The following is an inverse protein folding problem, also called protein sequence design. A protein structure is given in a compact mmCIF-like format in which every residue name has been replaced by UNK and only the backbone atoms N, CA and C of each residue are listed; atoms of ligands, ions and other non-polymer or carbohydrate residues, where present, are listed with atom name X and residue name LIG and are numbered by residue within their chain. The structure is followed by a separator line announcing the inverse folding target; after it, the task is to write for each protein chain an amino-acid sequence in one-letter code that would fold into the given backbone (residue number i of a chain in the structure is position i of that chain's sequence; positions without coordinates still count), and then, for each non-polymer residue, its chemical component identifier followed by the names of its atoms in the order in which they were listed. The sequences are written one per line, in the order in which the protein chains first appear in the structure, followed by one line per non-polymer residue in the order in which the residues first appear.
data_IF_473011536683
#
_entry.id   IF_473011536683
#
_cell.length_a   1.000
_cell.length_b   1.000
_cell.length_c   1.000
_cell.angle_alpha   90.00
_cell.angle_beta   90.00
_cell.angle_gamma   90.00
#
_symmetry.space_group_name_H-M   'P 1'
#
loop_
_entity.id
_entity.type
_entity.pdbx_description
1 polymer ?
#
# COMPACT_ATOMS: atom_id res chain seq x y z
N UNK A 1 -13.35 23.19 -21.04
CA UNK A 1 -12.23 23.88 -21.75
C UNK A 1 -10.81 23.56 -22.15
N UNK A 2 -10.67 22.28 -21.65
CA UNK A 2 -9.11 21.52 -21.30
C UNK A 2 -8.71 20.88 -22.63
N UNK A 3 -9.45 20.89 -23.68
CA UNK A 3 -9.42 19.61 -25.02
C UNK A 3 -8.66 20.50 -26.18
N UNK A 4 -8.77 21.77 -26.23
CA UNK A 4 -8.21 22.86 -26.75
C UNK A 4 -6.36 23.31 -26.26
N UNK A 5 -6.69 23.57 -24.90
CA UNK A 5 -5.22 24.13 -24.14
C UNK A 5 -4.25 22.53 -24.21
N UNK A 6 -4.86 21.38 -24.03
CA UNK A 6 -3.86 20.31 -24.31
C UNK A 6 -3.09 20.06 -25.60
N UNK A 7 -4.13 20.56 -26.68
CA UNK A 7 -3.72 20.35 -27.81
C UNK A 7 -2.90 21.23 -28.40
N UNK A 8 -2.86 22.76 -28.46
CA UNK A 8 -1.24 23.83 -28.20
C UNK A 8 -0.48 23.09 -27.05
N UNK A 9 -0.71 23.15 -26.17
CA UNK A 9 0.53 22.45 -24.83
C UNK A 9 1.56 21.22 -25.81
N UNK A 10 0.53 20.42 -26.63
CA UNK A 10 1.42 19.16 -27.44
C UNK A 10 2.14 19.16 -28.32
N UNK A 11 1.16 20.54 -29.07
CA UNK A 11 2.24 21.00 -30.33
C UNK A 11 3.43 21.58 -29.73
N UNK A 12 3.01 22.85 -29.15
CA UNK A 12 4.50 23.34 -28.67
C UNK A 12 5.50 22.36 -27.80
N UNK A 13 4.83 21.44 -27.45
CA UNK A 13 6.34 20.32 -26.82
C UNK A 13 6.61 19.51 -28.21
N UNK A 14 6.01 19.29 -29.10
CA UNK A 14 6.51 18.93 -30.58
C UNK A 14 7.04 19.56 -31.29
N UNK A 15 7.66 21.00 -31.09
CA UNK A 15 8.41 22.03 -32.10
C UNK A 15 9.73 21.28 -31.93
N UNK A 16 10.29 21.18 -33.14
CA UNK A 16 11.73 20.57 -33.29
C UNK A 16 12.05 19.52 -32.45
N UNK A 17 11.21 18.46 -32.88
CA UNK A 17 12.03 16.85 -31.96
C UNK A 17 13.00 16.29 -32.79
N UNK A 18 12.75 16.53 -34.35
CA UNK A 18 13.79 16.00 -34.90
C UNK A 18 15.07 16.29 -34.52
N UNK A 19 15.73 17.78 -34.74
CA UNK A 19 16.63 18.16 -34.05
C UNK A 19 17.20 17.60 -32.79
N UNK A 20 16.29 17.41 -31.89
CA UNK A 20 16.31 16.85 -30.61
C UNK A 20 16.65 15.65 -30.72
N UNK A 21 16.41 14.78 -31.53
CA UNK A 21 16.29 13.22 -31.92
C UNK A 21 17.68 13.24 -32.51
N UNK A 22 18.17 13.70 -33.07
CA UNK A 22 19.54 13.78 -34.13
C UNK A 22 20.55 13.99 -32.67
N UNK A 23 20.46 15.30 -31.58
CA UNK A 23 21.57 15.60 -30.83
C UNK A 23 21.35 14.36 -30.08
N UNK A 24 20.27 13.52 -29.46
CA UNK A 24 20.68 12.39 -28.81
C UNK A 24 21.10 10.98 -29.65
N UNK A 25 20.79 11.17 -30.52
CA UNK A 25 21.22 10.00 -31.02
C UNK A 25 22.97 9.95 -31.59
N UNK A 26 23.37 11.33 -31.81
CA UNK A 26 24.97 11.60 -32.05
C UNK A 26 25.76 11.67 -30.69
N UNK A 27 25.06 11.41 -29.40
CA UNK A 27 25.57 11.23 -27.96
C UNK A 27 25.94 9.99 -28.61
N UNK A 28 27.21 9.11 -27.69
CA UNK A 28 27.41 8.31 -27.50
C UNK A 28 26.38 7.62 -26.73
N UNK A 29 26.00 6.00 -26.96
CA UNK A 29 25.33 5.40 -26.11
C UNK A 29 26.29 5.40 -24.63
N UNK A 30 25.39 5.92 -23.58
CA UNK A 30 25.88 5.92 -21.94
C UNK A 30 26.21 4.12 -21.76
N UNK A 31 27.27 4.41 -21.10
CA UNK A 31 27.90 3.41 -20.58
C UNK A 31 26.73 2.36 -19.86
N UNK A 32 27.12 1.36 -20.09
CA UNK A 32 25.90 0.01 -19.12
C UNK A 32 26.43 0.41 -17.57
N UNK A 33 24.97 0.85 -17.00
CA UNK A 33 25.60 0.68 -15.53
C UNK A 33 26.29 -0.20 -14.73
N UNK A 34 27.40 0.27 -13.98
CA UNK A 34 28.15 -1.06 -13.41
C UNK A 34 27.16 -2.39 -12.88
N UNK A 35 27.76 -3.23 -12.76
CA UNK A 35 27.18 -4.78 -12.36
C UNK A 35 27.15 -4.91 -11.16
N UNK A 36 26.74 -5.20 -9.78
CA UNK A 36 27.13 -5.41 -8.87
C UNK A 36 28.09 -6.59 -8.75
N UNK A 37 29.07 -6.39 -7.84
CA UNK A 37 30.62 -7.58 -7.73
C UNK A 37 30.31 -8.88 -7.41
N UNK A 38 29.66 -9.33 -7.15
CA UNK A 38 28.81 -10.41 -7.22
C UNK A 38 28.60 -11.12 -8.64
N UNK A 39 28.01 -10.56 -9.10
CA UNK A 39 27.83 -11.02 -10.40
C UNK A 39 29.22 -10.91 -11.53
N UNK A 40 29.46 -9.93 -11.04
CA UNK A 40 31.20 -9.67 -12.40
C UNK A 40 31.89 -10.96 -11.88
N UNK A 41 32.10 -11.43 -10.65
CA UNK A 41 32.69 -12.46 -10.07
C UNK A 41 32.26 -13.57 -11.02
N UNK A 42 30.61 -13.97 -10.39
CA UNK A 42 30.18 -15.06 -11.12
C UNK A 42 30.13 -15.02 -12.67
N UNK A 43 30.24 -13.74 -13.49
CA UNK A 43 30.30 -13.57 -14.91
C UNK A 43 31.92 -14.42 -15.59
N UNK A 44 33.00 -13.64 -14.34
CA UNK A 44 34.41 -13.89 -14.46
C UNK A 44 34.70 -15.44 -14.53
N UNK A 45 33.92 -16.01 -13.55
CA UNK A 45 34.34 -17.53 -13.28
C UNK A 45 33.99 -18.02 -13.92
N UNK A 46 32.58 -17.90 -15.01
CA UNK A 46 31.68 -18.38 -15.99
C UNK A 46 32.84 -18.65 -17.28
N UNK A 47 33.22 -17.14 -17.05
CA UNK A 47 34.18 -17.00 -18.45
C UNK A 47 35.85 -17.69 -18.56
N UNK A 48 36.17 -18.44 -17.15
CA UNK A 48 37.27 -18.90 -17.19
C UNK A 48 36.98 -20.38 -17.44
N UNK A 49 35.87 -21.34 -17.37
CA UNK A 49 35.07 -22.21 -17.57
C UNK A 49 35.40 -22.41 -18.78
N UNK A 50 36.92 -23.14 -19.38
CA UNK A 50 36.78 -23.27 -21.08
C UNK A 50 35.68 -24.77 -20.94
N UNK A 51 35.76 -25.73 -20.53
CA UNK A 51 34.56 -26.64 -20.47
C UNK A 51 33.08 -26.59 -20.59
N UNK A 52 32.84 -25.46 -19.80
CA UNK A 52 31.27 -24.79 -19.85
C UNK A 52 30.91 -23.95 -21.00
N UNK A 53 32.31 -23.12 -21.67
CA UNK A 53 32.03 -22.52 -22.83
C UNK A 53 31.83 -23.84 -23.82
N UNK A 54 32.84 -24.80 -24.22
CA UNK A 54 32.68 -25.73 -25.34
C UNK A 54 31.56 -26.64 -25.29
N UNK A 55 30.67 -26.66 -24.10
CA UNK A 55 29.56 -27.39 -23.89
C UNK A 55 28.22 -26.29 -24.48
N UNK A 56 28.46 -25.33 -24.31
CA UNK A 56 27.84 -23.97 -25.08
C UNK A 56 27.40 -24.23 -26.42
N UNK A 57 28.90 -24.10 -27.08
CA UNK A 57 29.38 -23.99 -28.37
C UNK A 57 28.71 -25.52 -29.06
N UNK A 58 29.49 -26.20 -28.49
CA UNK A 58 28.90 -28.07 -29.08
C UNK A 58 27.69 -27.91 -28.96
N UNK A 59 26.39 -28.95 -29.83
CA UNK A 59 25.02 -28.99 -29.88
C UNK A 59 25.46 -30.47 -29.12
N UNK A 60 24.54 -30.51 -28.01
CA UNK A 60 24.08 -31.59 -27.53
C UNK A 60 23.31 -32.54 -28.29
N UNK A 61 23.42 -33.84 -28.59
CA UNK A 61 22.36 -34.58 -29.46
C UNK A 61 21.98 -35.38 -28.69
N UNK A 62 22.13 -35.45 -27.20
CA UNK A 62 20.87 -36.51 -26.57
C UNK A 62 19.97 -35.41 -26.62
N UNK A 63 20.26 -34.25 -25.74
CA UNK A 63 19.32 -33.34 -25.60
C UNK A 63 18.27 -33.04 -26.82
N UNK A 64 19.10 -33.19 -28.25
CA UNK A 64 18.74 -33.02 -29.42
C UNK A 64 17.27 -33.53 -29.77
N UNK A 65 17.81 -34.96 -28.89
CA UNK A 65 16.57 -35.85 -29.44
C UNK A 65 15.64 -35.84 -28.47
N UNK A 66 16.09 -35.40 -27.07
CA UNK A 66 14.92 -35.53 -26.18
C UNK A 66 13.60 -34.22 -26.75
N UNK A 67 14.50 -32.89 -27.17
CA UNK A 67 13.20 -32.18 -28.08
C UNK A 67 12.53 -32.37 -29.02
N UNK A 68 13.11 -33.26 -29.77
CA UNK A 68 11.89 -34.09 -30.49
C UNK A 68 11.16 -34.63 -30.18
N UNK A 69 11.18 -35.69 -29.28
CA UNK A 69 10.41 -36.41 -28.64
C UNK A 69 9.53 -35.67 -27.55
N UNK A 70 9.88 -34.71 -27.29
CA UNK A 70 8.79 -33.58 -25.86
C UNK A 70 8.07 -32.58 -27.04
N UNK A 71 6.58 -33.53 -27.52
CA UNK A 71 5.47 -32.57 -28.24
C UNK A 71 4.72 -32.54 -27.22
N UNK A 72 4.41 -31.04 -26.97
CA UNK A 72 2.62 -30.98 -26.76
C UNK A 72 1.67 -31.13 -27.47
N UNK A 73 0.87 -32.17 -27.11
CA UNK A 73 -0.42 -32.22 -27.77
C UNK A 73 -1.12 -31.43 -26.72
N UNK A 74 -1.82 -30.09 -27.37
CA UNK A 74 -2.60 -29.34 -26.66
C UNK A 74 -4.02 -30.28 -26.70
N UNK A 75 -4.64 -30.84 -25.86
CA UNK A 75 -6.52 -31.49 -25.66
C UNK A 75 -7.18 -30.69 -26.03
N UNK A 76 -6.72 -29.25 -25.78
CA UNK A 76 -7.76 -28.21 -25.40
C UNK A 76 -8.70 -28.38 -26.68
N UNK A 77 -9.97 -28.27 -26.46
CA UNK A 77 -10.95 -28.22 -27.32
C UNK A 77 -11.15 -26.86 -28.19
N UNK A 78 -10.96 -26.93 -29.51
CA UNK A 78 -10.60 -25.62 -30.30
C UNK A 78 -11.60 -24.17 -29.57
N UNK A 79 -10.96 -23.01 -29.51
CA UNK A 79 -11.29 -22.15 -28.40
C UNK A 79 -12.78 -21.70 -28.87
N UNK A 80 -13.57 -22.30 -28.13
CA UNK A 80 -15.12 -21.56 -28.13
C UNK A 80 -14.69 -20.33 -27.76
N UNK A 81 -15.48 -19.66 -29.15
CA UNK A 81 -15.24 -17.85 -28.97
C UNK A 81 -15.32 -17.53 -27.79
N UNK A 82 -14.46 -17.18 -26.89
CA UNK A 82 -14.55 -16.95 -26.18
C UNK A 82 -14.53 -15.63 -25.64
N UNK A 83 -15.51 -14.99 -25.53
CA UNK A 83 -15.81 -13.56 -25.51
C UNK A 83 -14.79 -13.10 -24.90
N UNK A 84 -13.58 -13.16 -24.02
CA UNK A 84 -12.59 -13.05 -23.15
C UNK A 84 -11.25 -12.71 -23.98
N UNK A 85 -11.39 -13.39 -25.62
CA UNK A 85 -9.87 -13.51 -26.43
C UNK A 85 -10.62 -12.65 -28.12
N UNK A 86 -11.84 -12.10 -27.75
CA UNK A 86 -12.08 -11.14 -28.59
C UNK A 86 -12.24 -9.76 -28.21
N UNK A 87 -11.92 -8.69 -28.82
CA UNK A 87 -11.88 -7.26 -28.65
C UNK A 87 -12.57 -6.85 -28.03
N UNK A 88 -12.07 -6.77 -26.43
CA UNK A 88 -12.53 -6.68 -24.90
C UNK A 88 -13.90 -5.46 -25.48
N UNK A 89 -15.04 -5.78 -25.10
CA UNK A 89 -16.17 -4.97 -25.15
C UNK A 89 -16.32 -3.49 -24.65
N UNK A 90 -16.46 -2.41 -24.40
CA UNK A 90 -16.56 -1.31 -23.70
C UNK A 90 -16.78 -1.35 -22.19
N UNK A 91 -17.77 -2.34 -21.91
CA UNK A 91 -17.59 -2.71 -20.62
C UNK A 91 -16.47 -2.99 -19.61
N UNK A 92 -15.65 -3.48 -20.51
CA UNK A 92 -14.20 -4.89 -20.20
C UNK A 92 -13.32 -3.65 -20.03
N UNK A 93 -13.47 -2.15 -20.48
CA UNK A 93 -11.88 -1.63 -21.10
C UNK A 93 -11.76 -0.72 -20.08
N UNK A 94 -12.48 -0.65 -18.92
CA UNK A 94 -12.56 0.70 -17.87
C UNK A 94 -13.07 0.61 -16.94
N UNK A 95 -12.62 0.89 -15.25
CA UNK A 95 -12.87 0.74 -14.17
C UNK A 95 -14.86 1.55 -13.91
N UNK A 96 -15.95 0.61 -14.12
CA UNK A 96 -17.12 1.31 -14.00
C UNK A 96 -17.35 1.93 -13.05
N UNK A 97 -16.48 1.86 -11.70
CA UNK A 97 -16.78 2.96 -10.60
C UNK A 97 -15.28 3.85 -10.54
N UNK A 98 -15.69 4.91 -10.89
CA UNK A 98 -14.62 6.22 -10.66
C UNK A 98 -14.62 7.09 -9.89
N UNK A 99 -15.56 6.85 -8.27
CA UNK A 99 -15.45 7.44 -7.29
C UNK A 99 -14.66 7.26 -6.83
N UNK A 100 -14.40 8.08 -5.30
CA UNK A 100 -13.74 7.58 -4.03
C UNK A 100 -13.75 7.04 -3.43
N UNK A 101 -13.21 6.11 -3.37
CA UNK A 101 -13.40 5.14 -1.88
C UNK A 101 -13.48 5.67 -0.64
N UNK A 102 -14.72 5.48 -0.08
CA UNK A 102 -15.40 5.87 1.21
C UNK A 102 -13.88 5.34 1.72
N UNK A 103 -13.14 7.02 2.60
CA UNK A 103 -12.27 6.49 3.76
C UNK A 103 -12.70 5.84 5.21
N UNK A 104 -12.04 4.56 5.30
CA UNK A 104 -12.58 3.68 6.35
C UNK A 104 -11.68 3.95 7.78
N UNK A 105 -12.53 3.90 8.50
CA UNK A 105 -11.59 3.85 9.83
C UNK A 105 -10.08 3.33 9.94
N UNK A 106 -10.00 2.85 9.63
CA UNK A 106 -8.74 1.96 10.10
C UNK A 106 -7.89 1.83 8.45
N UNK A 107 -8.26 2.62 7.74
CA UNK A 107 -7.58 2.76 6.35
C UNK A 107 -7.15 1.82 5.12
N UNK A 108 -8.18 0.80 5.75
CA UNK A 108 -8.46 -0.41 5.10
C UNK A 108 -9.76 -1.03 4.74
N UNK A 109 -10.39 -1.44 3.37
CA UNK A 109 -11.58 -2.32 3.24
C UNK A 109 -11.96 -3.04 4.01
N UNK A 110 -12.90 -3.44 4.87
CA UNK A 110 -12.92 -4.75 5.19
C UNK A 110 -13.91 -5.76 4.33
N UNK A 111 -13.77 -6.97 4.41
CA UNK A 111 -14.15 -7.95 3.67
C UNK A 111 -15.41 -7.92 3.74
N UNK A 112 -16.85 -7.76 2.80
CA UNK A 112 -18.32 -7.68 2.64
C UNK A 112 -18.82 -9.21 3.30
N UNK A 113 -18.32 -9.80 3.28
CA UNK A 113 -19.06 -11.65 4.23
C UNK A 113 -17.41 -11.86 5.01
N UNK A 114 -17.80 -12.05 6.30
CA UNK A 114 -16.89 -12.88 7.13
C UNK A 114 -16.96 -14.21 7.37
N UNK A 115 -16.34 -15.25 6.59
CA UNK A 115 -16.77 -16.44 6.87
C UNK A 115 -16.48 -16.64 8.66
N UNK A 116 -17.39 -17.78 9.17
CA UNK A 116 -17.09 -18.42 10.45
C UNK A 116 -15.77 -19.04 11.23
N UNK A 117 -15.62 -18.64 12.28
CA UNK A 117 -14.39 -18.94 12.89
C UNK A 117 -13.07 -17.40 12.11
N UNK A 118 -13.51 -17.28 11.64
CA UNK A 118 -12.62 -15.77 11.43
C UNK A 118 -13.00 -14.54 11.61
N UNK A 119 -12.20 -13.42 11.82
CA UNK A 119 -12.57 -12.32 12.62
C UNK A 119 -11.74 -11.10 11.74
N UNK A 120 -12.40 -9.74 11.43
CA UNK A 120 -11.59 -8.83 11.61
C UNK A 120 -11.34 -8.10 12.30
N UNK A 121 -10.49 -7.30 12.17
CA UNK A 121 -9.79 -5.96 12.93
C UNK A 121 -10.75 -5.42 13.36
N UNK A 122 -12.10 -4.67 12.50
CA UNK A 122 -12.91 -4.00 13.57
C UNK A 122 -13.26 -4.53 14.57
N UNK A 123 -13.83 -5.84 14.16
CA UNK A 123 -14.51 -6.85 15.40
C UNK A 123 -13.64 -7.46 16.35
N UNK A 124 -12.11 -7.58 16.26
CA UNK A 124 -11.61 -7.56 17.55
C UNK A 124 -11.19 -6.75 18.45
N UNK A 125 -11.46 -5.77 17.91
CA UNK A 125 -11.62 -4.33 18.59
C UNK A 125 -12.52 -3.83 19.24
N UNK A 126 -13.73 -4.74 18.75
CA UNK A 126 -15.15 -4.62 19.49
C UNK A 126 -15.09 -5.43 20.43
N UNK A 127 -14.27 -6.87 20.09
CA UNK A 127 -14.49 -7.98 21.18
C UNK A 127 -13.71 -7.36 22.55
N UNK A 128 -12.60 -6.73 21.98
CA UNK A 128 -11.40 -6.55 23.52
C UNK A 128 -12.50 -5.30 24.07
N UNK A 129 -12.92 -4.31 23.09
CA UNK A 129 -14.11 -3.41 23.77
C UNK A 129 -14.64 -3.77 24.85
N UNK A 130 -15.64 -4.55 24.00
CA UNK A 130 -16.83 -5.26 25.07
C UNK A 130 -16.18 -5.97 26.59
N UNK A 131 -15.13 -6.89 25.91
CA UNK A 131 -14.65 -7.32 27.50
C UNK A 131 -14.17 -6.74 28.66
N UNK A 132 -13.77 -5.55 28.44
CA UNK A 132 -13.45 -4.22 29.28
C UNK A 132 -14.60 -3.63 29.70
N UNK A 133 -15.73 -3.86 29.05
CA UNK A 133 -16.57 -2.99 29.65
C UNK A 133 -17.47 -3.73 30.68
N UNK A 134 -17.63 -4.89 30.45
CA UNK A 134 -18.05 -5.85 30.68
C UNK A 134 -18.01 -7.82 30.95
N UNK A 135 -16.59 -7.73 31.69
CA UNK A 135 -16.02 -8.82 31.95
C UNK A 135 -16.79 -10.26 31.94
N UNK A 136 -17.46 -9.75 32.63
CA UNK A 136 -18.52 -10.93 33.36
C UNK A 136 -19.62 -11.54 32.23
N UNK A 137 -19.96 -10.64 31.36
CA UNK A 137 -20.76 -10.90 29.73
C UNK A 137 -20.35 -11.53 29.03
N UNK A 138 -19.37 -10.46 28.95
CA UNK A 138 -18.62 -11.01 27.31
C UNK A 138 -17.34 -12.03 27.41
N UNK A 139 -16.94 -13.15 28.33
CA UNK A 139 -16.29 -14.23 28.86
C UNK A 139 -16.08 -15.05 27.51
N UNK A 140 -15.22 -15.89 27.60
CA UNK A 140 -14.44 -16.41 26.65
C UNK A 140 -15.25 -17.48 26.13
N UNK A 141 -16.03 -17.73 26.63
CA UNK A 141 -17.19 -19.09 26.62
C UNK A 141 -17.96 -18.49 25.62
N UNK A 142 -18.96 -17.05 25.87
CA UNK A 142 -19.55 -16.27 24.68
C UNK A 142 -18.95 -15.92 23.55
N UNK A 143 -17.35 -15.32 23.92
CA UNK A 143 -16.93 -15.19 22.22
C UNK A 143 -16.63 -16.56 21.29
N UNK A 144 -16.68 -17.43 22.21
CA UNK A 144 -16.05 -18.59 21.20
C UNK A 144 -17.96 -19.17 20.61
N UNK A 145 -18.37 -18.82 21.16
CA UNK A 145 -19.75 -19.31 21.15
C UNK A 145 -20.54 -18.00 19.46
N UNK A 146 -20.51 -16.60 20.18
CA UNK A 146 -20.93 -16.13 19.14
C UNK A 146 -20.11 -15.60 17.77
N UNK A 147 -18.43 -16.03 17.71
CA UNK A 147 -17.96 -16.15 16.61
C UNK A 147 -17.80 -17.30 16.11
N UNK A 148 -17.97 -18.34 16.86
CA UNK A 148 -16.97 -20.11 16.13
C UNK A 148 -15.57 -20.16 16.40
N UNK A 149 -15.07 -19.07 17.19
CA UNK A 149 -13.96 -19.25 16.92
C UNK A 149 -13.33 -20.11 18.06
N UNK A 150 -11.95 -21.30 18.22
CA UNK A 150 -11.71 -21.75 19.21
C UNK A 150 -11.00 -21.16 20.07
N UNK A 151 -12.00 -21.59 21.68
CA UNK A 151 -11.05 -21.10 23.27
C UNK A 151 -9.99 -20.56 22.90
N UNK A 152 -8.37 -21.10 22.69
CA UNK A 152 -7.26 -20.73 22.77
C UNK A 152 -6.83 -19.50 21.53
N UNK A 153 -7.84 -19.21 20.22
CA UNK A 153 -7.98 -18.27 19.80
C UNK A 153 -8.49 -17.20 20.88
N UNK A 154 -9.55 -17.26 21.18
CA UNK A 154 -9.70 -16.03 22.08
C UNK A 154 -9.14 -15.74 23.62
N UNK A 155 -8.82 -16.72 23.87
CA UNK A 155 -7.36 -16.16 24.87
C UNK A 155 -6.27 -15.66 24.41
N UNK A 156 -5.68 -16.05 23.57
CA UNK A 156 -4.86 -15.25 22.72
C UNK A 156 -4.86 -13.98 22.34
N UNK A 157 -5.87 -13.89 21.91
CA UNK A 157 -6.77 -12.26 21.61
C UNK A 157 -7.03 -11.60 22.51
N UNK A 158 -7.60 -11.99 23.66
CA UNK A 158 -7.87 -11.25 25.17
C UNK A 158 -6.33 -10.99 25.62
N UNK A 159 -5.13 -11.75 25.64
CA UNK A 159 -3.96 -11.55 26.05
C UNK A 159 -3.26 -10.39 25.24
N UNK A 160 -2.67 -10.68 23.97
CA UNK A 160 -1.84 -10.39 23.04
C UNK A 160 -2.38 -8.87 22.79
N UNK A 161 -3.56 -8.82 22.25
CA UNK A 161 -4.24 -7.20 21.87
C UNK A 161 -4.35 -6.19 22.86
N UNK A 162 -3.69 -6.45 24.07
CA UNK A 162 -3.85 -5.36 24.92
C UNK A 162 -3.16 -3.95 24.40
N UNK A 163 -2.17 -3.53 23.04
CA UNK A 163 -1.82 -2.86 22.80
C UNK A 163 -2.82 -1.61 22.11
N UNK A 164 -3.85 -2.51 21.69
CA UNK A 164 -5.36 -1.52 21.17
C UNK A 164 -6.24 -1.02 22.76
N UNK A 165 -5.53 -1.14 24.21
CA UNK A 165 -5.63 -0.45 25.13
C UNK A 165 -5.97 1.02 24.79
N UNK A 166 -7.11 1.25 24.53
CA UNK A 166 -7.78 2.78 23.98
C UNK A 166 -8.10 3.44 25.87
N UNK A 167 -7.12 4.07 25.98
CA UNK A 167 -7.95 4.96 27.12
C UNK A 167 -8.76 5.84 27.31
N UNK A 168 -9.89 5.02 27.68
CA UNK A 168 -11.42 5.39 27.96
C UNK A 168 -11.27 6.57 28.74
N UNK A 169 -11.02 7.58 28.36
CA UNK A 169 -10.90 9.15 29.39
C UNK A 169 -12.64 9.18 29.39
N UNK A 170 -13.17 8.71 30.83
CA UNK A 170 -14.33 9.09 31.27
C UNK A 170 -14.95 10.33 31.41
N UNK A 171 -15.80 10.74 31.40
CA UNK A 171 -16.43 11.88 30.45
C UNK A 171 -16.22 12.79 32.09
N UNK A 172 -16.09 12.41 33.19
CA UNK A 172 -16.04 12.46 34.73
C UNK A 172 -14.83 13.31 34.66
N UNK A 173 -13.59 12.85 34.22
CA UNK A 173 -12.18 13.71 34.69
C UNK A 173 -11.90 14.90 34.35
N UNK A 174 -12.70 15.11 32.68
CA UNK A 174 -12.57 16.40 32.19
C UNK A 174 -13.68 17.68 32.38
N UNK A 175 -14.26 17.60 33.47
CA UNK A 175 -15.34 18.70 34.35
C UNK A 175 -14.54 18.92 35.53
N UNK A 176 -13.47 17.93 36.21
CA UNK A 176 -12.76 18.84 37.14
C UNK A 176 -11.72 19.85 36.73
N UNK A 177 -11.11 19.56 35.49
CA UNK A 177 -9.86 19.98 35.14
C UNK A 177 -10.57 21.32 34.06
N UNK A 178 -11.46 21.59 34.15
CA UNK A 178 -11.51 22.94 33.29
C UNK A 178 -12.03 24.31 34.51
N UNK A 179 -12.79 23.76 35.80
CA UNK A 179 -13.18 24.48 36.56
C UNK A 179 -11.95 24.96 37.10
N UNK A 180 -10.80 24.31 36.88
CA UNK A 180 -9.23 25.03 37.54
C UNK A 180 -8.66 25.99 37.10
N UNK A 181 -9.24 25.64 35.89
CA UNK A 181 -7.63 27.17 34.81
C UNK A 181 -8.22 28.46 34.92
N UNK A 182 -9.84 28.63 35.67
CA UNK A 182 -10.78 30.00 35.61
C UNK A 182 -10.34 30.84 36.40
N UNK A 183 -9.34 30.73 36.91
CA UNK A 183 -8.95 32.63 37.72
C UNK A 183 -8.11 33.32 36.97
N UNK A 184 -8.41 34.39 36.44
CA UNK A 184 -7.91 35.44 36.01
C UNK A 184 -6.85 35.86 37.14
N UNK A 185 -5.23 35.97 37.04
CA UNK A 185 -4.82 37.10 38.06
C UNK A 185 -5.01 38.58 37.68
N UNK A 186 -5.15 39.08 38.66
CA UNK A 186 -5.06 40.67 38.56
C UNK A 186 -3.67 41.70 37.96
N UNK A 187 -4.02 42.46 36.86
CA UNK A 187 -2.82 43.28 36.11
C UNK A 187 -3.10 44.65 36.83
N UNK A 188 -2.17 44.94 37.43
CA UNK A 188 -1.98 46.16 38.43
C UNK A 188 -1.62 46.94 37.48
N UNK A 189 -2.31 47.99 36.75
CA UNK A 189 -1.47 49.12 35.88
C UNK A 189 -1.58 50.20 36.54
N UNK A 190 0.03 50.84 36.63
CA UNK A 190 0.39 52.05 37.73
C UNK A 190 0.24 52.87 36.77
N UNK A 191 -0.18 54.14 36.77
CA UNK A 191 -0.22 55.35 35.98
C UNK A 191 1.00 56.36 36.27
N UNK A 192 1.31 56.81 35.70
CA UNK A 192 2.64 58.05 36.01
C UNK A 192 2.13 59.00 35.33
N UNK A 193 1.73 60.16 35.82
CA UNK A 193 1.30 61.61 35.56
C UNK A 193 2.52 62.43 35.80
N UNK A 194 3.13 62.26 34.46
CA UNK A 194 4.15 63.24 34.34
C UNK A 194 3.55 65.02 33.96
N UNK A 195 3.61 65.55 34.83
CA UNK A 195 3.60 67.00 34.79
C UNK A 195 4.43 67.88 33.67
N UNK A 196 4.39 68.43 32.52
CA UNK A 196 5.51 69.25 31.41
C UNK A 196 5.16 71.23 31.92
N UNK A 197 6.70 71.14 32.54
CA UNK A 197 7.07 71.76 32.46
C UNK A 197 7.81 72.46 31.06
N UNK A 198 7.67 73.43 30.76
CA UNK A 198 7.99 74.37 29.42
C UNK A 198 9.51 75.10 30.11
N UNK A 199 10.63 74.98 29.40
CA UNK A 199 11.65 76.23 29.08
C UNK A 199 12.00 76.00 27.66
N UNK A 200 12.23 77.82 27.04
CA UNK A 200 12.58 77.79 26.08
C UNK A 200 14.17 77.75 25.75
#
# INVERSE_FOLDING_TARGET
MGMVTSRIHRAAGRFNAENRAERVLAKSKPEAAPRHPSTEKYLQELSNDNETKESLVKKDMQLDGFLKDVYVRSHDPPPIKNPKFGKPSEKDRLPQFRGTVEETELGYTEPVLVPQGKLTLKQVMQLVADFKTDPQKNDVAAIVEKYRIPSNTADNILTYFGALNVLINDSKDQKEKVLQKQVPKPTTTIVEIGEGIPKK
#
